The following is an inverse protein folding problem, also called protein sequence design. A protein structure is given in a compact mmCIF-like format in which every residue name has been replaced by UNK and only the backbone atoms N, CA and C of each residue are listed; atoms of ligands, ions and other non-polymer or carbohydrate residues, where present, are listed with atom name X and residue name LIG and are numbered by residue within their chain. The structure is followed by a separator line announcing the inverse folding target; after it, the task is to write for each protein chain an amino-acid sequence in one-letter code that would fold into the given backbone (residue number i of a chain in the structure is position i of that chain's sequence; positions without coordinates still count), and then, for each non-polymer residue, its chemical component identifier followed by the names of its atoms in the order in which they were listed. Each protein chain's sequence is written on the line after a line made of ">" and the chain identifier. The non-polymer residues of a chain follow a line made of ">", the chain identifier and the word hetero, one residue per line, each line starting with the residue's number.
data_IF_482891562222
#
_entry.id   IF_482891562222
#
_cell.length_a   1.000
_cell.length_b   1.000
_cell.length_c   1.000
_cell.angle_alpha   90.00
_cell.angle_beta   90.00
_cell.angle_gamma   90.00
#
_symmetry.space_group_name_H-M   'P 1'
#
loop_
_entity.id
_entity.type
_entity.pdbx_description
1 polymer ?
#
# COMPACT_ATOMS: atom_id res chain seq x y z
N UNK A 1 -22.88 -2.09 23.41
CA UNK A 1 -22.39 -3.24 23.27
C UNK A 1 -22.31 -3.41 22.03
N UNK A 2 -23.31 -3.22 20.66
CA UNK A 2 -23.09 -3.46 19.29
C UNK A 2 -21.80 -2.92 18.22
N UNK A 3 -22.18 -1.58 18.65
CA UNK A 3 -21.31 -0.63 18.16
C UNK A 3 -19.91 -0.94 18.13
N UNK A 4 -19.20 -1.15 19.36
CA UNK A 4 -17.84 -1.30 19.70
C UNK A 4 -17.38 -2.50 18.88
N UNK A 5 -18.24 -3.42 18.49
CA UNK A 5 -18.10 -4.84 17.44
C UNK A 5 -17.94 -4.84 15.98
N UNK A 6 -18.94 -3.80 15.96
CA UNK A 6 -18.79 -3.02 14.42
C UNK A 6 -17.59 -2.01 14.28
N UNK A 7 -17.32 -1.30 14.88
CA UNK A 7 -15.60 -0.78 15.36
C UNK A 7 -14.53 -1.49 14.88
N UNK A 8 -14.63 -2.82 15.40
CA UNK A 8 -13.12 -3.56 15.53
C UNK A 8 -13.34 -4.35 14.14
N UNK A 9 -14.99 -4.93 14.50
CA UNK A 9 -14.66 -5.85 12.69
C UNK A 9 -14.32 -4.97 11.86
N UNK A 10 -14.96 -3.56 11.36
CA UNK A 10 -14.36 -2.73 10.30
C UNK A 10 -12.87 -2.46 10.47
N UNK A 11 -12.41 -2.25 11.39
CA UNK A 11 -11.08 -1.60 11.62
C UNK A 11 -10.07 -3.29 10.82
N UNK A 12 -10.49 -4.47 11.34
CA UNK A 12 -9.70 -5.48 11.16
C UNK A 12 -9.98 -5.55 9.74
N UNK A 13 -11.52 -5.49 8.89
CA UNK A 13 -11.33 -5.36 7.41
C UNK A 13 -10.70 -4.61 6.55
N UNK A 14 -10.58 -3.68 7.28
CA UNK A 14 -9.83 -2.07 6.66
C UNK A 14 -8.47 -2.20 6.82
N UNK A 15 -7.33 -3.08 7.47
CA UNK A 15 -6.22 -3.77 8.49
C UNK A 15 -6.35 -4.74 6.95
N UNK A 16 -7.01 -5.64 6.61
CA UNK A 16 -7.18 -6.99 5.87
C UNK A 16 -6.90 -5.93 3.89
N UNK A 17 -7.69 -5.12 3.89
CA UNK A 17 -7.12 -4.43 2.10
C UNK A 17 -6.36 -3.89 2.14
N UNK A 18 -6.27 -2.84 3.31
CA UNK A 18 -4.53 -1.91 2.98
C UNK A 18 -3.50 -3.22 3.00
N UNK A 19 -3.39 -4.58 3.69
CA UNK A 19 -2.15 -4.98 3.61
C UNK A 19 -2.26 -5.58 2.37
N UNK A 20 -3.26 -6.04 1.24
CA UNK A 20 -3.51 -7.00 0.30
C UNK A 20 -2.88 -5.91 -0.77
N UNK A 21 -3.86 -4.83 -0.51
CA UNK A 21 -3.27 -3.94 -1.51
C UNK A 21 -2.02 -2.99 -1.69
N UNK A 22 -1.49 -3.01 -0.23
CA UNK A 22 -0.12 -2.92 -0.45
C UNK A 22 1.19 -3.55 -0.26
N UNK A 23 0.73 -5.01 -0.87
CA UNK A 23 1.28 -6.06 -1.10
C UNK A 23 1.69 -6.14 -2.49
N UNK A 24 -0.12 -5.82 -3.51
CA UNK A 24 0.02 -5.95 -4.58
C UNK A 24 0.73 -4.54 -5.09
N UNK A 25 0.76 -3.57 -4.97
CA UNK A 25 1.34 -1.99 -5.48
C UNK A 25 2.68 -2.54 -5.28
N UNK A 26 3.77 -3.17 -4.16
CA UNK A 26 5.02 -3.33 -4.15
C UNK A 26 5.51 -4.53 -5.19
N UNK A 27 4.20 -5.42 -5.39
CA UNK A 27 4.73 -6.46 -7.03
C UNK A 27 4.28 -5.86 -8.18
N UNK A 28 3.50 -5.04 -8.53
CA UNK A 28 3.56 -4.40 -9.69
C UNK A 28 4.70 -3.32 -9.34
N UNK A 29 5.43 -2.78 -8.73
CA UNK A 29 6.33 -1.93 -8.75
C UNK A 29 7.57 -2.06 -9.29
N UNK A 30 7.93 -3.56 -8.58
CA UNK A 30 8.83 -4.54 -9.05
C UNK A 30 9.04 -5.25 -10.73
N UNK A 31 7.64 -5.50 -10.77
CA UNK A 31 7.37 -6.40 -12.47
C UNK A 31 7.51 -5.09 -13.32
N UNK A 32 6.98 -4.09 -12.85
CA UNK A 32 7.45 -2.49 -14.29
C UNK A 32 8.96 -2.43 -13.60
N UNK A 33 9.99 -2.91 -12.67
CA UNK A 33 10.99 -2.64 -12.97
C UNK A 33 11.93 -3.89 -13.89
N UNK A 34 11.65 -4.98 -13.48
CA UNK A 34 11.71 -5.81 -14.26
C UNK A 34 11.88 -5.80 -15.69
N UNK A 35 10.05 -5.29 -16.24
CA UNK A 35 10.34 -5.01 -17.76
C UNK A 35 10.89 -3.85 -18.21
N UNK A 36 11.00 -2.95 -17.44
CA UNK A 36 12.21 -2.00 -18.11
C UNK A 36 13.72 -2.15 -17.67
N UNK A 37 13.88 -3.22 -17.42
CA UNK A 37 15.08 -3.46 -17.46
C UNK A 37 15.30 -4.51 -18.84
N UNK A 38 14.22 -5.82 -19.57
CA UNK A 38 14.43 -6.58 -19.99
C UNK A 38 14.56 -5.97 -21.38
N UNK A 39 13.45 -4.79 -21.62
CA UNK A 39 13.25 -3.72 -22.64
C UNK A 39 14.76 -3.12 -22.92
N UNK A 40 15.41 -2.88 -22.19
CA UNK A 40 16.49 -2.23 -22.20
C UNK A 40 17.96 -2.83 -22.25
N UNK A 41 17.76 -4.00 -21.57
CA UNK A 41 19.46 -5.05 -21.69
C UNK A 41 18.44 -6.78 -22.11
N UNK A 42 18.35 -6.53 -23.48
CA UNK A 42 17.87 -7.53 -23.54
C UNK A 42 18.79 -9.15 -23.77
N UNK A 43 18.94 -9.99 -22.84
CA UNK A 43 19.17 -11.19 -22.91
C UNK A 43 20.13 -11.11 -21.60
N UNK A 44 19.87 -9.88 -20.93
CA UNK A 44 20.83 -9.93 -19.05
C UNK A 44 20.04 -9.90 -18.32
N UNK A 45 18.53 -10.77 -18.62
CA UNK A 45 18.11 -11.40 -17.32
C UNK A 45 17.95 -11.69 -15.67
N UNK A 46 19.67 -12.37 -16.10
CA UNK A 46 20.11 -12.86 -15.08
C UNK A 46 21.30 -12.30 -14.44
N UNK A 47 21.49 -10.61 -14.76
CA UNK A 47 22.86 -10.08 -14.18
C UNK A 47 22.82 -9.50 -12.82
N UNK A 48 23.76 -9.76 -11.95
CA UNK A 48 23.78 -9.33 -10.98
C UNK A 48 23.57 -7.43 -11.21
N UNK A 49 23.77 -6.63 -12.32
CA UNK A 49 23.59 -5.45 -12.02
C UNK A 49 21.51 -5.23 -12.38
N UNK A 50 20.99 -6.29 -12.57
CA UNK A 50 19.59 -6.13 -12.76
C UNK A 50 19.25 -6.16 -11.28
N UNK A 51 19.86 -6.96 -10.64
CA UNK A 51 19.07 -7.01 -9.11
C UNK A 51 19.60 -5.55 -8.16
N UNK A 52 20.71 -4.87 -8.47
CA UNK A 52 21.28 -3.82 -8.31
C UNK A 52 20.05 -2.84 -9.08
N UNK A 53 19.98 -2.92 -10.00
CA UNK A 53 18.59 -1.81 -10.95
C UNK A 53 17.60 -1.90 -9.55
N UNK A 54 16.95 -2.96 -9.39
CA UNK A 54 15.60 -3.01 -8.78
C UNK A 54 16.00 -2.76 -7.69
N UNK A 55 16.74 -3.00 -7.01
CA UNK A 55 17.13 -3.00 -5.74
C UNK A 55 17.00 -1.31 -5.12
N UNK A 56 17.95 -0.61 -6.21
CA UNK A 56 17.90 0.74 -6.42
C UNK A 56 16.27 1.53 -6.52
N UNK A 57 15.83 1.17 -7.45
CA UNK A 57 14.32 1.42 -8.11
C UNK A 57 13.59 1.30 -6.97
N UNK A 58 13.50 -0.18 -5.99
CA UNK A 58 12.48 -0.34 -4.45
C UNK A 58 12.87 0.45 -3.20
N UNK A 59 14.61 0.87 -3.63
CA UNK A 59 14.72 1.89 -2.40
C UNK A 59 14.33 3.45 -2.60
N UNK A 60 14.22 3.87 -3.48
CA UNK A 60 13.92 5.23 -4.39
C UNK A 60 12.23 4.94 -3.87
N UNK A 61 11.22 3.69 -4.16
CA UNK A 61 10.35 4.04 -4.18
C UNK A 61 9.86 3.77 -2.46
N UNK A 62 10.32 3.14 -1.89
CA UNK A 62 10.21 3.20 -0.82
C UNK A 62 10.23 4.59 -0.10
N UNK A 63 11.47 5.10 -0.49
CA UNK A 63 11.95 6.72 0.37
C UNK A 63 10.86 7.87 -0.36
N UNK A 64 9.87 7.25 -1.32
CA UNK A 64 8.72 8.65 -1.33
C UNK A 64 7.59 8.55 -0.58
N UNK A 65 6.14 9.42 -1.17
CA UNK A 65 5.30 9.42 -0.33
C UNK A 65 4.26 8.41 -1.15
N UNK A 66 4.77 7.66 -2.09
CA UNK A 66 3.58 6.57 -2.50
C UNK A 66 3.24 5.62 -1.78
N UNK A 67 4.49 4.55 -1.28
CA UNK A 67 3.79 3.32 -0.08
C UNK A 67 3.53 4.54 1.21
N UNK A 68 3.44 5.98 1.35
CA UNK A 68 2.61 6.53 2.56
C UNK A 68 1.14 7.15 2.06
N UNK A 69 1.13 7.34 0.74
CA UNK A 69 -0.72 6.86 0.38
C UNK A 69 -1.02 6.21 0.71
N UNK A 70 -0.47 4.55 1.04
CA UNK A 70 -1.75 3.87 0.78
C UNK A 70 -2.37 3.81 2.05
N UNK A 71 -1.46 4.22 3.12
CA UNK A 71 -1.80 4.35 4.88
C UNK A 71 -3.38 5.70 4.99
N UNK A 72 -3.80 6.32 3.70
CA UNK A 72 -4.48 7.05 3.55
C UNK A 72 -5.94 6.37 3.43
N UNK A 73 -5.81 5.00 3.14
CA UNK A 73 -6.98 3.91 3.17
C UNK A 73 -7.21 3.43 4.48
N UNK A 74 -6.37 3.69 5.43
CA UNK A 74 -6.50 3.75 6.78
C UNK A 74 -6.89 4.92 7.18
N UNK A 75 -6.66 6.05 7.45
CA UNK A 75 -6.80 7.51 7.96
C UNK A 75 -8.01 7.85 7.34
N UNK A 76 -8.84 7.56 6.38
CA UNK A 76 -10.07 8.45 5.66
C UNK A 76 -11.17 7.22 6.35
N UNK A 77 -10.79 6.24 6.45
CA UNK A 77 -12.19 5.54 6.81
C UNK A 77 -12.16 6.08 8.29
N UNK A 78 -11.17 5.73 9.08
CA UNK A 78 -11.31 6.30 10.78
C UNK A 78 -11.45 7.51 10.87
N UNK A 79 -11.42 8.58 10.05
CA UNK A 79 -11.69 9.94 10.25
C UNK A 79 -13.40 9.58 10.21
N UNK A 80 -14.15 9.52 9.14
CA UNK A 80 -15.35 9.36 8.56
C UNK A 80 -16.28 8.20 10.17
N UNK A 81 -15.95 7.53 10.49
CA UNK A 81 -16.31 6.92 11.62
C UNK A 81 -16.24 7.93 12.83
N UNK A 82 -14.93 8.41 13.01
CA UNK A 82 -14.99 9.24 14.28
C UNK A 82 -16.04 10.67 14.19
N UNK A 83 -16.05 10.58 12.95
CA UNK A 83 -17.10 12.22 12.38
C UNK A 83 -18.18 11.61 12.46
N UNK A 84 -18.33 10.36 12.49
CA UNK A 84 -20.08 10.04 12.44
C UNK A 84 -20.46 9.54 13.50
N UNK A 85 -20.06 9.51 14.89
CA UNK A 85 -19.94 9.64 15.85
C UNK A 85 -19.66 10.70 16.86
N UNK A 86 -19.35 11.34 16.27
CA UNK A 86 -19.47 13.18 17.01
C UNK A 86 -20.79 13.32 16.07
N UNK A 87 -21.00 13.76 15.18
CA UNK A 87 -22.35 13.93 14.28
C UNK A 87 -23.54 13.06 14.74
N UNK A 88 -23.62 12.24 15.13
CA UNK A 88 -24.71 11.14 15.78
C UNK A 88 -24.58 11.21 17.16
N UNK A 89 -23.82 11.48 17.50
CA UNK A 89 -23.80 11.77 19.27
C UNK A 89 -24.05 13.37 19.56
N UNK A 90 -23.95 13.92 18.93
CA UNK A 90 -24.21 15.07 19.39
C UNK A 90 -25.43 16.46 19.11
N UNK A 91 -26.08 15.17 19.71
CA UNK A 91 -28.09 15.57 19.41
C UNK A 91 -28.27 14.39 20.22
#
# INVERSE_FOLDING_TARGET
>A
MGLLRLIVFGFIGLSVIYFAISVYARSLRRESLEDRWAEKHPGEDESPERDAYIEDGMARYNAGIRPKLLLLIYVVPTILVILALILTNWN
#
